data_IF_758812503148
#
_entry.id   IF_758812503148
#
_cell.length_a   1.000
_cell.length_b   1.000
_cell.length_c   1.000
_cell.angle_alpha   90.00
_cell.angle_beta   90.00
_cell.angle_gamma   90.00
#
_symmetry.space_group_name_H-M   'P 1'
#
loop_
_entity.id
_entity.type
_entity.pdbx_description
1 polymer ?
#
# COMPACT_ATOMS: atom_id res chain seq x y z
N UNK A 1 -2.73 4.49 21.06
CA UNK A 1 -4.07 4.20 22.37
C UNK A 1 -4.30 2.68 22.34
N UNK A 2 -3.78 1.90 21.43
CA UNK A 2 -4.00 0.50 21.35
C UNK A 2 -5.67 0.17 21.01
N UNK A 3 -6.45 0.81 21.10
CA UNK A 3 -7.60 0.73 20.45
C UNK A 3 -8.33 0.89 19.27
N UNK A 4 -9.03 0.18 18.35
CA UNK A 4 -9.27 0.50 17.20
C UNK A 4 -9.92 1.77 17.39
N UNK A 5 -9.57 2.77 16.05
CA UNK A 5 -10.57 4.03 15.90
C UNK A 5 -11.85 3.49 14.39
N UNK A 6 -12.91 4.05 14.61
CA UNK A 6 -13.70 3.51 13.58
C UNK A 6 -13.53 4.86 12.51
N UNK A 7 -13.24 4.67 11.38
CA UNK A 7 -13.66 5.73 10.47
C UNK A 7 -15.04 5.78 9.83
N UNK A 8 -15.68 6.89 10.39
CA UNK A 8 -16.91 7.39 9.85
C UNK A 8 -17.09 7.75 8.30
N UNK A 9 -17.43 7.37 7.42
CA UNK A 9 -17.49 7.83 5.32
C UNK A 9 -19.33 7.85 5.66
N UNK A 10 -19.61 8.57 5.24
CA UNK A 10 -20.96 9.62 4.72
C UNK A 10 -21.52 8.75 3.46
N UNK A 11 -22.48 8.18 3.09
CA UNK A 11 -23.25 8.00 1.79
C UNK A 11 -22.47 8.87 0.95
N UNK A 12 -22.63 10.06 0.99
CA UNK A 12 -21.87 11.27 -0.31
C UNK A 12 -20.45 11.03 -0.73
N UNK A 13 -19.68 10.39 0.60
CA UNK A 13 -18.46 10.15 0.56
C UNK A 13 -18.06 8.84 -0.53
N UNK A 14 -18.85 7.96 -0.16
CA UNK A 14 -18.29 6.90 -0.92
C UNK A 14 -19.00 7.25 -2.25
N UNK A 15 -20.37 7.76 -2.38
CA UNK A 15 -20.67 8.24 -3.84
C UNK A 15 -19.31 8.75 -4.85
N UNK A 16 -18.59 9.37 -3.84
CA UNK A 16 -17.80 10.71 -4.85
C UNK A 16 -16.46 9.57 -5.24
N UNK A 17 -16.22 8.98 -4.38
CA UNK A 17 -15.25 7.74 -4.59
C UNK A 17 -15.45 7.04 -5.97
N UNK A 18 -16.84 6.40 -5.76
CA UNK A 18 -17.55 5.28 -6.53
C UNK A 18 -17.32 6.13 -8.01
N UNK A 19 -18.03 7.36 -8.06
CA UNK A 19 -18.28 8.16 -9.70
C UNK A 19 -17.08 8.34 -9.88
N UNK A 20 -15.95 8.78 -9.21
CA UNK A 20 -14.70 8.98 -9.58
C UNK A 20 -14.13 7.58 -10.12
N UNK A 21 -14.36 6.07 -9.88
CA UNK A 21 -13.30 4.99 -10.58
C UNK A 21 -14.59 4.70 -10.97
N UNK A 22 -15.85 5.10 -11.65
CA UNK A 22 -16.18 4.83 -12.88
C UNK A 22 -15.70 5.89 -14.17
N UNK A 23 -15.80 6.78 -13.47
CA UNK A 23 -15.39 7.77 -14.95
C UNK A 23 -13.88 7.00 -15.64
N UNK A 24 -13.01 6.73 -14.03
CA UNK A 24 -11.72 6.58 -14.32
C UNK A 24 -11.37 5.57 -15.07
N UNK A 25 -11.79 4.91 -14.67
CA UNK A 25 -11.39 3.15 -15.37
C UNK A 25 -12.45 2.69 -15.96
N UNK A 26 -13.60 3.88 -16.82
CA UNK A 26 -14.34 3.53 -17.82
C UNK A 26 -15.10 2.21 -17.09
N UNK A 27 -16.12 2.00 -16.45
CA UNK A 27 -16.38 1.12 -15.42
C UNK A 27 -17.87 0.91 -16.09
N UNK A 28 -18.72 0.12 -16.98
CA UNK A 28 -19.54 -0.57 -18.11
C UNK A 28 -20.65 -1.90 -17.33
N UNK A 29 -22.25 -1.92 -18.01
CA UNK A 29 -22.67 -2.92 -17.04
C UNK A 29 -22.11 -4.30 -17.67
N UNK A 30 -21.11 -4.32 -18.96
CA UNK A 30 -20.53 -5.28 -19.37
C UNK A 30 -19.19 -5.89 -18.28
N UNK A 31 -18.69 -5.09 -17.49
CA UNK A 31 -17.63 -5.15 -16.66
C UNK A 31 -17.72 -6.11 -15.63
N UNK A 32 -16.86 -7.16 -15.40
CA UNK A 32 -16.78 -8.09 -14.14
C UNK A 32 -15.98 -8.26 -13.18
N UNK A 33 -15.68 -7.67 -11.67
CA UNK A 33 -14.73 -7.11 -11.00
C UNK A 33 -14.49 -7.95 -10.62
N UNK A 34 -13.59 -8.36 -9.98
CA UNK A 34 -12.85 -9.63 -8.97
C UNK A 34 -12.91 -8.73 -7.26
N UNK A 35 -13.65 -9.10 -6.40
CA UNK A 35 -13.74 -8.53 -4.71
C UNK A 35 -12.77 -9.80 -4.00
N UNK A 36 -11.60 -9.24 -4.01
CA UNK A 36 -10.18 -9.36 -2.59
C UNK A 36 -10.96 -9.33 -1.83
N UNK A 37 -10.95 -7.89 -1.87
CA UNK A 37 -10.91 -7.26 0.05
C UNK A 37 -12.00 -7.81 0.63
N UNK A 38 -11.90 -7.96 1.99
CA UNK A 38 -13.00 -8.20 3.11
C UNK A 38 -14.01 -6.97 3.12
N UNK A 39 -15.29 -7.22 3.25
CA UNK A 39 -15.91 -6.21 3.19
C UNK A 39 -15.68 -5.43 4.67
N UNK A 40 -15.03 -5.63 5.42
CA UNK A 40 -14.42 -5.02 6.50
C UNK A 40 -12.99 -3.91 6.41
N UNK A 41 -12.88 -4.13 4.82
CA UNK A 41 -11.61 -3.53 4.38
C UNK A 41 -12.17 -2.55 3.01
N UNK A 42 -11.62 -1.09 2.64
CA UNK A 42 -12.51 -0.15 2.19
C UNK A 42 -12.25 -0.54 1.00
N UNK A 43 -11.07 -1.30 0.37
CA UNK A 43 -10.79 -1.56 -0.57
C UNK A 43 -12.07 -2.65 -1.44
N UNK A 44 -12.86 -2.98 -0.73
CA UNK A 44 -14.07 -3.40 -0.95
C UNK A 44 -15.68 -2.93 -2.18
N UNK A 45 -15.16 -1.36 -1.45
CA UNK A 45 -16.07 -0.52 -1.58
C UNK A 45 -16.01 -0.30 -3.15
N UNK A 46 -14.59 -0.49 -4.01
CA UNK A 46 -14.19 -0.17 -5.21
C UNK A 46 -15.06 -1.37 -5.92
N UNK A 47 -14.79 -2.00 -5.62
CA UNK A 47 -15.24 -3.64 -6.66
C UNK A 47 -17.36 -3.48 -6.65
N UNK A 48 -17.71 -3.43 -5.08
CA UNK A 48 -19.33 -3.83 -5.30
C UNK A 48 -20.01 -2.40 -5.33
N UNK A 49 -19.68 -1.17 -4.99
CA UNK A 49 -20.26 0.23 -5.08
C UNK A 49 -19.84 0.73 -6.62
N UNK A 50 -18.72 0.32 -7.42
CA UNK A 50 -17.90 0.67 -9.13
C UNK A 50 -19.41 -0.07 -9.50
N UNK A 51 -19.51 -1.38 -9.48
CA UNK A 51 -19.82 -2.21 -10.26
C UNK A 51 -21.47 -2.32 -9.98
N UNK A 52 -22.35 -2.09 -8.40
CA UNK A 52 -23.65 -1.68 -8.59
C UNK A 52 -23.88 -0.52 -9.40
N UNK A 53 -22.96 0.36 -9.15
CA UNK A 53 -23.21 2.04 -10.38
C UNK A 53 -23.36 2.13 -11.51
N UNK A 54 -23.01 1.14 -11.65
CA UNK A 54 -22.90 0.63 -13.78
C UNK A 54 -24.31 -0.85 -14.21
N UNK A 55 -24.54 -1.30 -13.08
CA UNK A 55 -24.75 -2.61 -13.51
C UNK A 55 -24.32 -4.18 -13.90
N UNK A 56 -22.56 -3.43 -13.82
CA UNK A 56 -22.04 -4.63 -13.70
C UNK A 56 -21.91 -5.98 -12.70
N UNK A 57 -21.76 -6.74 -12.74
CA UNK A 57 -21.43 -8.11 -11.98
C UNK A 57 -19.72 -8.15 -10.66
N UNK A 58 -19.92 -8.47 -9.72
CA UNK A 58 -18.93 -9.04 -9.10
C UNK A 58 -18.35 -10.28 -8.42
N UNK A 59 -17.43 -10.61 -8.74
CA UNK A 59 -16.86 -11.95 -8.30
C UNK A 59 -16.27 -11.73 -7.10
N UNK A 60 -17.15 -12.67 -5.93
CA UNK A 60 -16.24 -12.37 -4.64
C UNK A 60 -15.21 -13.53 -4.59
N UNK A 61 -14.64 -13.10 -3.91
CA UNK A 61 -13.41 -14.35 -3.89
C UNK A 61 -13.38 -14.56 -2.44
N UNK A 62 -13.17 -15.82 -2.06
CA UNK A 62 -13.13 -16.47 -0.67
C UNK A 62 -11.53 -16.52 0.09
N UNK A 63 -11.57 -16.19 0.95
CA UNK A 63 -10.32 -16.41 1.82
C UNK A 63 -9.43 -17.40 0.85
N UNK A 64 -10.09 -18.70 1.22
CA UNK A 64 -9.07 -20.22 1.05
C UNK A 64 -8.38 -19.76 -1.00
N UNK A 65 -9.57 -19.45 -1.48
CA UNK A 65 -9.16 -18.86 -2.98
C UNK A 65 -8.01 -17.68 -3.61
N UNK A 66 -8.34 -17.01 -2.53
CA UNK A 66 -7.37 -15.74 -2.57
C UNK A 66 -5.48 -16.08 -2.93
N UNK A 67 -5.39 -17.41 -1.79
CA UNK A 67 -4.30 -18.12 -1.43
C UNK A 67 -3.71 -18.94 -3.17
N UNK A 68 -4.52 -19.76 -3.76
CA UNK A 68 -4.98 -20.08 -5.12
C UNK A 68 -3.97 -19.54 -6.54
N UNK A 69 -2.84 -18.44 -6.12
CA UNK A 69 -2.23 -17.81 -7.51
C UNK A 69 -2.85 -18.38 -8.89
N UNK A 70 -2.56 -19.65 -9.22
CA UNK A 70 -2.51 -20.16 -10.59
C UNK A 70 -3.88 -20.36 -11.04
N UNK A 71 -5.32 -20.76 -9.78
CA UNK A 71 -6.29 -20.69 -9.73
C UNK A 71 -6.88 -19.29 -9.98
N UNK A 72 -6.70 -18.56 -9.59
CA UNK A 72 -7.09 -16.84 -9.67
C UNK A 72 -6.91 -16.76 -10.88
N UNK A 73 -5.26 -16.84 -11.64
CA UNK A 73 -5.03 -16.36 -13.06
C UNK A 73 -6.23 -17.36 -13.89
N UNK A 74 -6.70 -18.62 -14.07
CA UNK A 74 -7.44 -19.42 -14.78
C UNK A 74 -8.62 -18.89 -14.31
N UNK A 75 -9.71 -18.51 -12.97
CA UNK A 75 -11.10 -18.37 -12.87
C UNK A 75 -10.96 -16.63 -13.92
N UNK A 76 -9.92 -15.96 -13.48
CA UNK A 76 -9.93 -14.51 -14.46
C UNK A 76 -10.41 -14.70 -15.82
N UNK A 77 -10.03 -15.59 -16.77
CA UNK A 77 -10.45 -16.08 -17.77
C UNK A 77 -12.00 -17.13 -17.71
N UNK A 78 -12.13 -17.65 -17.02
CA UNK A 78 -12.79 -18.46 -17.17
C UNK A 78 -14.56 -17.56 -16.64
N UNK A 79 -14.22 -17.08 -16.02
CA UNK A 79 -15.57 -15.93 -15.00
C UNK A 79 -15.70 -14.94 -16.27
N UNK A 80 -14.87 -14.20 -17.29
CA UNK A 80 -14.36 -13.28 -17.33
C UNK A 80 -14.84 -12.02 -17.13
N UNK A 81 -13.67 -11.86 -15.98
CA UNK A 81 -13.47 -10.79 -15.04
C UNK A 81 -12.15 -9.71 -15.99
N UNK A 82 -13.10 -8.40 -15.95
CA UNK A 82 -12.55 -7.04 -17.14
C UNK A 82 -11.45 -6.53 -15.95
N UNK A 83 -11.79 -6.72 -14.67
CA UNK A 83 -11.18 -5.78 -13.72
C UNK A 83 -10.94 -6.24 -12.28
N UNK A 84 -9.40 -6.21 -11.94
CA UNK A 84 -8.52 -6.99 -10.65
C UNK A 84 -8.60 -5.94 -10.01
N UNK A 85 -8.88 -5.88 -8.88
CA UNK A 85 -8.32 -5.01 -7.42
C UNK A 85 -7.82 -5.89 -6.77
N UNK A 86 -6.89 -5.73 -5.71
CA UNK A 86 -6.44 -6.13 -4.75
C UNK A 86 -5.30 -5.69 -3.81
N UNK A 87 -4.52 -6.25 -3.08
CA UNK A 87 -2.73 -5.50 -2.95
C UNK A 87 -1.75 -6.23 -3.77
N UNK A 88 -0.75 -5.60 -3.65
CA UNK A 88 -0.04 -6.27 -4.18
C UNK A 88 0.82 -7.35 -4.50
N UNK A 89 0.90 -7.78 -3.11
CA UNK A 89 1.04 -9.51 -3.17
C UNK A 89 0.43 -10.63 -3.47
N UNK A 90 -0.88 -10.36 -3.64
CA UNK A 90 -1.74 -11.33 -4.85
C UNK A 90 -1.25 -10.93 -6.16
N UNK A 91 -0.91 -10.33 -6.86
CA UNK A 91 -0.63 -9.98 -7.92
C UNK A 91 1.12 -10.63 -8.07
N UNK A 92 1.99 -10.58 -7.31
CA UNK A 92 3.05 -10.70 -7.19
C UNK A 92 3.36 -12.36 -7.32
N UNK A 93 2.56 -13.16 -6.08
CA UNK A 93 2.16 -14.34 -6.13
C UNK A 93 1.59 -14.70 -7.51
N UNK A 94 0.71 -14.44 -8.30
CA UNK A 94 0.08 -14.95 -9.70
C UNK A 94 0.96 -14.40 -10.71
N UNK A 95 1.79 -13.92 -10.73
CA UNK A 95 3.19 -13.61 -11.76
C UNK A 95 4.15 -14.43 -11.75
N UNK A 96 4.44 -14.98 -10.09
CA UNK A 96 5.68 -15.86 -9.65
C UNK A 96 4.89 -17.33 -10.22
N UNK A 97 3.71 -17.90 -9.82
CA UNK A 97 3.31 -18.98 -9.55
C UNK A 97 2.83 -19.51 -11.16
N UNK A 98 2.42 -18.70 -11.55
CA UNK A 98 1.53 -18.82 -12.98
C UNK A 98 2.40 -18.38 -14.63
N UNK A 99 3.10 -19.83 -15.11
CA UNK A 99 3.28 -19.68 -16.30
C UNK A 99 2.47 -19.19 -17.49
N UNK A 100 2.94 -18.30 -18.39
CA UNK A 100 2.22 -18.15 -19.49
C UNK A 100 1.04 -17.57 -18.69
N UNK A 101 1.27 -16.68 -17.92
CA UNK A 101 0.21 -15.25 -16.89
C UNK A 101 -0.88 -14.59 -18.06
N UNK A 102 -0.19 -13.71 -19.24
CA UNK A 102 -0.68 -13.51 -19.95
C UNK A 102 -1.95 -14.43 -20.71
N UNK A 103 -1.50 -15.93 -21.21
CA UNK A 103 -2.80 -16.69 -21.64
C UNK A 103 -3.70 -16.94 -20.67
N UNK A 104 -3.24 -17.28 -19.46
CA UNK A 104 -3.97 -17.61 -18.66
C UNK A 104 -5.00 -16.48 -17.64
N UNK A 105 -4.77 -15.49 -17.89
CA UNK A 105 -5.69 -14.81 -17.85
C UNK A 105 -7.09 -13.87 -18.70
N UNK A 106 -6.89 -14.50 -20.14
CA UNK A 106 -7.29 -13.83 -21.40
C UNK A 106 -6.95 -12.35 -22.08
N UNK A 107 -8.16 -11.91 -23.18
CA UNK A 107 -7.42 -10.66 -23.65
C UNK A 107 -9.06 -9.99 -22.93
N UNK A 108 -9.86 -10.63 -22.08
CA UNK A 108 -10.64 -9.56 -21.61
C UNK A 108 -10.22 -8.90 -20.39
N UNK A 109 -9.56 -9.26 -19.84
CA UNK A 109 -8.81 -8.38 -18.14
C UNK A 109 -8.56 -6.89 -19.19
N UNK A 110 -8.93 -5.94 -18.66
CA UNK A 110 -8.12 -4.51 -19.21
C UNK A 110 -7.32 -3.92 -18.43
N UNK A 111 -8.03 -4.40 -16.82
CA UNK A 111 -7.20 -3.30 -15.93
C UNK A 111 -6.46 -4.60 -14.60
N UNK A 112 -5.40 -4.29 -13.76
CA UNK A 112 -4.70 -4.85 -12.99
C UNK A 112 -4.60 -3.89 -11.97
N UNK A 113 -5.74 -3.45 -11.02
CA UNK A 113 -5.80 -2.06 -9.97
C UNK A 113 -5.14 -3.01 -8.65
N UNK A 114 -4.12 -1.79 -7.76
CA UNK A 114 -3.70 -2.26 -6.72
C UNK A 114 -3.93 -1.16 -5.53
N UNK A 115 -3.47 -1.21 -4.44
CA UNK A 115 -3.68 -0.77 -3.44
C UNK A 115 -3.38 -1.05 -2.39
N UNK A 116 -2.82 -0.30 -1.14
CA UNK A 116 -2.81 -0.74 0.44
C UNK A 116 -1.37 -1.36 0.92
N UNK A 117 -0.54 -2.20 0.13
CA UNK A 117 0.54 -1.96 0.13
C UNK A 117 1.95 -1.54 -0.97
N UNK A 118 3.17 -1.44 -0.18
CA UNK A 118 3.79 -0.77 -1.40
C UNK A 118 3.90 -2.06 -2.03
N UNK A 119 3.92 -2.01 -3.98
CA UNK A 119 4.75 -2.53 -4.78
C UNK A 119 6.03 -2.51 -4.96
N UNK A 120 6.97 -3.85 -4.63
CA UNK A 120 8.14 -3.41 -4.58
C UNK A 120 8.37 -3.71 -6.30
N UNK A 121 9.14 -2.82 -6.75
CA UNK A 121 9.75 -2.77 -8.28
C UNK A 121 9.47 -3.87 -9.19
N UNK A 122 11.01 -4.72 -8.39
CA UNK A 122 11.26 -5.81 -9.15
C UNK A 122 9.79 -6.61 -9.60
N UNK A 123 9.11 -7.51 -8.66
CA UNK A 123 7.76 -7.85 -8.38
C UNK A 123 7.41 -6.92 -9.47
N UNK A 124 6.60 -5.82 -9.70
CA UNK A 124 5.91 -4.98 -10.75
C UNK A 124 6.51 -5.72 -12.27
N UNK A 125 7.87 -5.27 -12.27
CA UNK A 125 8.41 -5.54 -13.76
C UNK A 125 7.65 -6.91 -14.28
N UNK A 126 7.72 -7.92 -12.94
CA UNK A 126 7.63 -8.96 -13.56
C UNK A 126 6.09 -9.31 -14.19
N UNK A 127 5.22 -8.95 -13.29
CA UNK A 127 4.03 -8.68 -13.15
C UNK A 127 3.59 -8.05 -15.06
N UNK A 128 4.44 -6.77 -15.22
CA UNK A 128 4.00 -5.71 -16.28
C UNK A 128 4.51 -7.19 -17.56
N UNK A 129 5.68 -7.87 -17.48
CA UNK A 129 6.59 -8.17 -18.68
C UNK A 129 5.34 -9.79 -18.64
N UNK A 130 4.81 -10.51 -17.75
CA UNK A 130 3.72 -11.56 -17.65
C UNK A 130 2.41 -10.95 -18.50
N UNK A 131 1.96 -9.77 -18.44
CA UNK A 131 0.79 -9.55 -18.65
C UNK A 131 0.46 -7.63 -19.38
N UNK A 132 1.19 -7.95 -20.53
CA UNK A 132 1.94 -6.55 -21.55
C UNK A 132 0.49 -5.70 -21.94
N UNK A 133 -0.23 -6.70 -22.04
CA UNK A 133 -1.96 -6.35 -22.26
C UNK A 133 -2.97 -5.89 -21.55
N UNK A 134 -2.63 -5.59 -20.28
CA UNK A 134 -2.99 -5.38 -18.95
C UNK A 134 -2.48 -3.88 -18.51
N UNK A 135 -3.47 -3.14 -18.29
CA UNK A 135 -3.16 -2.17 -18.03
C UNK A 135 -2.83 -1.87 -16.19
N UNK A 136 -1.96 -0.87 -15.87
CA UNK A 136 -1.23 -1.74 -14.44
C UNK A 136 -2.24 -0.34 -13.70
N UNK A 137 -2.55 -0.17 -12.28
CA UNK A 137 -3.07 0.54 -12.02
C UNK A 137 -2.59 1.02 -10.20
N UNK A 138 -1.79 1.73 -10.07
CA UNK A 138 -1.69 2.17 -7.95
C UNK A 138 -2.61 3.41 -7.99
N UNK A 139 -3.46 2.32 -6.66
CA UNK A 139 -4.17 3.15 -5.86
C UNK A 139 -3.99 3.74 -4.54
N UNK A 140 -3.83 5.34 -4.03
CA UNK A 140 -3.16 5.14 -3.07
C UNK A 140 -4.27 6.23 -1.69
N UNK A 141 -4.34 5.77 -1.23
CA UNK A 141 -5.01 6.58 0.44
C UNK A 141 -5.45 5.69 1.33
N UNK A 142 -5.27 6.14 2.33
CA UNK A 142 -5.82 5.91 3.78
C UNK A 142 -7.78 5.67 3.88
N UNK A 143 -8.04 4.83 4.84
CA UNK A 143 -9.58 4.85 4.61
C UNK A 143 -10.63 5.99 5.02
N UNK A 144 -9.41 7.01 5.78
CA UNK A 144 -9.58 8.54 5.90
C UNK A 144 -10.32 8.54 4.75
N UNK A 145 -9.86 9.02 3.42
CA UNK A 145 -10.20 10.02 2.18
C UNK A 145 -10.49 8.20 1.31
N UNK A 146 -10.72 7.34 1.87
CA UNK A 146 -11.18 6.41 0.24
C UNK A 146 -10.68 6.15 -0.53
N UNK A 147 -9.01 6.17 -0.88
CA UNK A 147 -8.51 6.43 -2.08
C UNK A 147 -8.62 8.28 -2.54
N UNK A 148 -7.40 8.86 -2.06
CA UNK A 148 -6.83 9.98 -2.78
C UNK A 148 -5.85 10.33 -3.63
N UNK A 149 -5.19 9.37 -4.35
CA UNK A 149 -4.85 9.59 -5.49
C UNK A 149 -4.45 8.40 -6.18
N UNK A 150 -3.96 8.30 -7.58
CA UNK A 150 -3.87 7.29 -8.34
C UNK A 150 -2.78 7.37 -9.23
N UNK A 151 -2.31 6.20 -9.68
CA UNK A 151 -0.64 6.39 -10.93
C UNK A 151 -1.32 5.02 -12.01
N UNK A 152 -0.97 5.55 -13.00
CA UNK A 152 -1.03 4.86 -14.06
C UNK A 152 0.36 3.96 -14.30
N UNK A 153 0.36 2.80 -14.44
CA UNK A 153 2.28 2.17 -14.43
C UNK A 153 2.55 2.63 -15.34
N UNK A 154 2.76 3.64 -16.35
CA UNK A 154 3.17 3.20 -18.00
C UNK A 154 4.62 3.30 -18.34
N UNK A 155 5.26 3.96 -16.94
CA UNK A 155 7.02 3.45 -17.32
C UNK A 155 6.93 2.95 -15.67
N UNK A 156 8.17 1.98 -15.67
CA UNK A 156 8.54 1.65 -14.35
C UNK A 156 10.29 2.44 -14.33
N UNK A 157 10.35 2.27 -12.87
CA UNK A 157 11.97 3.47 -12.74
C UNK A 157 12.81 2.38 -12.97
N UNK A 158 14.23 2.81 -13.43
CA UNK A 158 14.87 2.31 -13.49
C UNK A 158 15.67 1.51 -11.63
N UNK A 159 16.19 0.56 -11.58
CA UNK A 159 16.27 -0.40 -10.39
C UNK A 159 15.51 -1.25 -9.70
N UNK A 160 15.44 -0.61 -8.48
CA UNK A 160 14.56 -0.69 -7.23
C UNK A 160 13.98 0.36 -7.01
N UNK A 161 14.06 1.93 -7.27
CA UNK A 161 12.91 2.76 -6.76
C UNK A 161 11.88 2.51 -6.55
N UNK A 162 11.21 2.90 -5.69
CA UNK A 162 9.48 2.66 -5.44
C UNK A 162 8.53 3.28 -6.70
N UNK A 163 7.46 2.81 -7.30
CA UNK A 163 6.89 3.89 -8.45
C UNK A 163 6.22 4.88 -7.43
N UNK A 164 6.03 6.08 -8.49
CA UNK A 164 4.76 7.10 -7.76
C UNK A 164 3.37 6.62 -6.88
N UNK A 165 3.20 7.18 -6.71
CA UNK A 165 1.36 7.26 -5.65
C UNK A 165 0.64 8.05 -6.80
N UNK A 166 1.47 8.51 -7.41
CA UNK A 166 0.19 9.18 -8.52
C UNK A 166 0.03 11.04 -8.57
N UNK A 167 -1.07 10.82 -9.24
CA UNK A 167 -1.62 12.46 -8.97
C UNK A 167 -2.81 12.18 -8.23
N UNK A 168 -3.60 13.21 -7.64
CA UNK A 168 -4.50 13.64 -6.70
C UNK A 168 -6.24 13.33 -7.67
N UNK A 169 -6.74 12.32 -7.27
CA UNK A 169 -8.14 12.49 -7.98
C UNK A 169 -8.30 13.65 -8.29
N UNK A 170 -9.14 13.62 -9.45
CA UNK A 170 -9.85 14.44 -10.18
C UNK A 170 -10.77 15.27 -9.12
N UNK A 171 -11.56 14.55 -8.08
CA UNK A 171 -12.90 15.00 -7.57
C UNK A 171 -12.11 15.74 -6.13
N UNK A 172 -11.08 15.51 -5.81
CA UNK A 172 -10.67 16.49 -4.89
C UNK A 172 -8.83 16.84 -4.54
N UNK A 173 -8.42 17.25 -3.89
CA UNK A 173 -7.61 18.46 -3.79
C UNK A 173 -6.46 18.47 -2.81
N UNK A 174 -5.14 18.21 -3.72
CA UNK A 174 -4.45 17.84 -2.34
C UNK A 174 -3.15 19.10 -1.91
N UNK A 175 -2.77 19.28 -0.87
CA UNK A 175 -1.59 20.15 -0.58
C UNK A 175 -0.67 19.20 -0.22
N UNK A 176 0.34 19.99 -0.04
CA UNK A 176 1.80 19.62 0.64
C UNK A 176 2.37 20.47 1.77
N UNK A 177 2.18 20.25 2.78
CA UNK A 177 2.51 21.09 3.95
C UNK A 177 3.87 20.54 4.83
N UNK A 178 4.56 21.80 5.19
CA UNK A 178 5.44 21.63 6.10
C UNK A 178 4.91 21.68 7.45
N UNK A 179 5.60 21.59 8.50
CA UNK A 179 5.63 21.76 9.70
C UNK A 179 4.85 23.00 10.42
N UNK A 180 4.94 24.01 9.99
CA UNK A 180 4.51 25.32 10.03
C UNK A 180 2.75 24.74 9.40
N UNK A 181 2.51 24.11 8.62
CA UNK A 181 1.18 23.92 8.36
C UNK A 181 1.15 24.74 6.64
N UNK A 182 2.06 25.62 6.45
CA UNK A 182 2.03 26.13 5.01
C UNK A 182 2.39 25.41 4.01
N UNK A 183 2.39 25.48 2.80
CA UNK A 183 2.43 24.99 1.37
C UNK A 183 3.92 24.66 1.52
N UNK A 184 4.61 23.43 1.18
CA UNK A 184 5.90 23.29 0.95
C UNK A 184 6.45 24.20 -0.20
N UNK A 185 7.87 24.20 -0.66
CA UNK A 185 8.20 24.79 -1.73
C UNK A 185 8.23 23.25 -2.85
N UNK A 186 7.95 23.85 -4.23
CA UNK A 186 7.95 22.68 -5.36
C UNK A 186 9.33 21.65 -5.11
N UNK A 187 9.01 20.41 -5.31
CA UNK A 187 10.42 19.79 -5.28
C UNK A 187 10.48 19.62 -3.53
N UNK A 188 10.11 19.75 -2.80
CA UNK A 188 10.77 19.85 -0.84
C UNK A 188 9.51 18.45 -0.77
N UNK A 189 9.74 17.95 0.22
CA UNK A 189 9.28 16.44 1.45
C UNK A 189 8.08 17.42 2.18
N UNK A 190 6.56 17.13 2.27
CA UNK A 190 6.00 17.24 3.44
C UNK A 190 4.77 16.50 3.51
N UNK A 191 3.84 16.55 4.56
CA UNK A 191 2.58 15.90 4.87
C UNK A 191 1.72 16.27 3.70
N UNK A 192 0.90 14.97 2.93
CA UNK A 192 -0.06 15.09 2.38
C UNK A 192 -1.45 15.65 3.32
N UNK A 193 -1.96 16.68 2.64
CA UNK A 193 -3.62 17.12 3.14
C UNK A 193 -4.49 16.80 1.79
N UNK A 194 -5.40 16.09 2.07
CA UNK A 194 -6.42 16.02 1.15
C UNK A 194 -7.76 16.91 2.02
N UNK A 195 -8.12 17.97 0.22
CA UNK A 195 -9.65 17.82 0.75
C UNK A 195 -10.51 17.17 -0.56
N UNK A 196 -12.06 17.32 0.04
CA UNK A 196 -13.01 16.54 -0.74
C UNK A 196 -13.84 15.85 -1.09
N UNK A 197 -14.67 15.33 -1.62
CA UNK A 197 -15.93 14.86 -1.39
C UNK A 197 -15.76 13.33 -0.65
N UNK A 198 -14.65 12.54 -1.04
CA UNK A 198 -14.57 11.35 -0.26
C UNK A 198 -13.87 11.42 1.10
N UNK A 199 -13.80 12.50 1.53
CA UNK A 199 -13.37 12.74 2.92
C UNK A 199 -14.64 11.88 3.99
N UNK A 200 -13.37 11.39 5.04
CA UNK A 200 -14.24 11.10 6.62
C UNK A 200 -14.86 12.19 7.26
N UNK A 201 -16.28 11.85 7.73
CA UNK A 201 -17.08 12.57 8.70
C UNK A 201 -16.62 12.75 9.77
N UNK A 202 -14.91 11.82 10.31
CA UNK A 202 -14.82 11.89 11.81
C UNK A 202 -14.77 10.60 11.78
N UNK A 203 -13.89 10.58 13.27
CA UNK A 203 -13.70 8.66 14.64
C UNK A 203 -15.29 9.17 15.01
N UNK A 204 -15.91 7.98 14.95
CA UNK A 204 -16.93 7.59 16.00
C UNK A 204 -16.18 7.22 17.04
N UNK A 205 -16.91 8.20 18.28
CA UNK A 205 -16.76 8.63 19.38
C UNK A 205 -15.66 9.46 19.44
N UNK A 206 -14.78 9.68 18.55
CA UNK A 206 -13.66 10.43 18.98
C UNK A 206 -13.04 12.09 18.38
N UNK A 207 -13.95 12.97 18.53
CA UNK A 207 -14.21 14.26 18.23
C UNK A 207 -13.12 14.83 18.00
N UNK A 208 -11.73 14.50 19.33
CA UNK A 208 -10.91 15.12 19.42
C UNK A 208 -9.65 14.63 18.61
N UNK A 209 -9.32 13.67 17.89
CA UNK A 209 -8.94 12.78 17.14
C UNK A 209 -9.23 13.66 15.85
N UNK A 210 -11.07 13.65 15.96
CA UNK A 210 -11.16 14.35 14.47
C UNK A 210 -10.64 15.50 14.03
N UNK A 211 -10.57 16.72 15.22
CA UNK A 211 -9.72 17.65 15.21
C UNK A 211 -8.29 18.18 14.96
N UNK A 212 -7.84 16.91 15.58
CA UNK A 212 -6.40 16.59 15.18
C UNK A 212 -5.86 16.70 13.99
N UNK A 213 -6.34 15.68 13.29
CA UNK A 213 -6.50 15.36 11.82
C UNK A 213 -6.81 16.34 10.58
N UNK A 214 -7.55 17.57 11.01
CA UNK A 214 -8.34 18.05 10.17
C UNK A 214 -8.24 20.01 10.48
N UNK A 215 -7.86 20.32 9.34
CA UNK A 215 -7.19 21.96 9.44
C UNK A 215 -7.95 22.48 8.30
N UNK A 216 -8.30 24.23 8.09
CA UNK A 216 -8.93 24.92 6.93
C UNK A 216 -7.59 25.12 6.28
N UNK A 217 -7.77 25.29 4.95
CA UNK A 217 -7.03 26.14 3.88
C UNK A 217 -7.45 27.62 3.86
N UNK A 218 -6.33 28.29 3.40
CA UNK A 218 -6.02 29.56 3.21
C UNK A 218 -8.13 30.01 2.19
N UNK A 219 -8.48 28.74 1.47
CA UNK A 219 -9.49 28.99 0.52
C UNK A 219 -10.53 28.38 1.30
N UNK A 220 -10.43 28.33 3.11
CA UNK A 220 -11.64 27.65 4.02
C UNK A 220 -11.93 26.19 3.87
N UNK A 221 -11.00 25.46 2.58
CA UNK A 221 -11.66 24.09 2.68
C UNK A 221 -11.23 23.27 3.40
N UNK A 222 -11.72 22.57 4.14
CA UNK A 222 -11.34 21.27 5.35
C UNK A 222 -10.21 20.43 4.55
N UNK A 223 -9.10 20.28 5.06
CA UNK A 223 -8.23 19.32 4.73
C UNK A 223 -8.28 18.46 6.10
N UNK A 224 -7.92 17.05 5.44
CA UNK A 224 -7.27 16.08 6.26
C UNK A 224 -5.77 15.46 6.17
N UNK A 225 -5.19 15.70 7.32
CA UNK A 225 -3.88 15.10 7.26
C UNK A 225 -3.75 13.55 7.07
N UNK A 226 -3.06 12.68 6.10
CA UNK A 226 -3.28 11.54 5.65
C UNK A 226 -2.40 11.14 6.84
N UNK A 227 -1.07 11.59 7.37
CA UNK A 227 0.37 11.61 7.87
C UNK A 227 1.22 10.98 7.02
N UNK A 228 0.88 10.11 5.65
CA UNK A 228 1.52 10.33 4.59
C UNK A 228 2.82 11.81 4.26
N UNK A 229 4.03 11.22 4.02
CA UNK A 229 5.28 12.30 3.88
C UNK A 229 5.27 12.03 1.85
N UNK A 230 5.54 13.01 1.66
CA UNK A 230 5.32 12.82 -0.21
C UNK A 230 6.14 14.18 -0.58
N UNK A 231 6.35 14.00 -1.86
CA UNK A 231 7.22 14.88 -2.75
C UNK A 231 6.51 14.61 -3.93
N UNK A 232 6.44 15.81 -4.78
CA UNK A 232 5.65 16.17 -6.04
C UNK A 232 7.21 16.47 -6.60
N UNK A 233 7.06 15.79 -8.17
CA UNK A 233 7.52 15.61 -9.04
C UNK A 233 7.49 17.20 -10.05
N UNK A 234 8.31 17.23 -11.04
CA UNK A 234 7.86 18.19 -11.77
C UNK A 234 6.80 17.99 -12.93
N UNK A 235 6.72 17.07 -13.03
CA UNK A 235 5.11 16.84 -13.89
C UNK A 235 3.56 16.68 -12.83
N UNK A 236 3.97 16.81 -11.74
CA UNK A 236 2.94 17.18 -10.77
C UNK A 236 2.56 15.37 -9.79
N UNK A 237 3.25 14.69 -10.63
CA UNK A 237 3.19 13.76 -9.73
C UNK A 237 3.71 13.22 -8.11
N UNK A 238 3.15 12.29 -7.55
CA UNK A 238 3.36 12.50 -5.48
C UNK A 238 4.02 11.19 -5.68
N UNK A 239 5.56 11.43 -4.62
CA UNK A 239 6.38 10.36 -4.58
C UNK A 239 5.92 10.14 -3.10
N UNK A 240 5.59 8.92 -2.59
CA UNK A 240 5.68 8.44 -1.36
C UNK A 240 7.44 8.78 -0.65
N UNK A 241 7.59 8.97 0.07
CA UNK A 241 8.58 8.83 1.28
C UNK A 241 8.19 8.38 2.20
N UNK A 242 7.42 7.63 2.88
CA UNK A 242 7.32 7.58 4.22
C UNK A 242 5.56 8.01 5.04
N UNK A 243 5.84 7.65 6.40
CA UNK A 243 4.90 7.99 7.46
C UNK A 243 5.18 8.17 8.37
N UNK A 244 4.97 10.04 8.52
CA UNK A 244 5.47 10.70 10.04
C UNK A 244 4.94 10.05 11.33
N UNK A 245 4.47 8.90 10.98
CA UNK A 245 4.09 8.19 12.34
C UNK A 245 5.14 6.99 12.42
N UNK A 246 5.36 6.52 11.54
CA UNK A 246 6.34 5.18 11.26
C UNK A 246 7.82 5.54 11.10
N UNK A 247 8.05 7.11 11.03
CA UNK A 247 9.00 7.74 11.69
C UNK A 247 10.16 7.45 12.86
N UNK A 248 10.66 6.51 12.89
CA UNK A 248 11.71 6.30 14.15
C UNK A 248 12.84 6.81 14.56
N UNK A 249 13.23 6.98 15.50
CA UNK A 249 14.57 7.68 16.13
C UNK A 249 15.37 6.48 16.51
N UNK A 250 16.30 6.34 15.87
CA UNK A 250 17.58 5.01 16.14
C UNK A 250 18.87 5.78 16.41
N UNK A 251 18.99 5.13 17.65
CA UNK A 251 20.40 6.26 17.81
C UNK A 251 20.46 7.89 17.93
N UNK A 252 19.44 8.26 17.62
CA UNK A 252 19.17 9.73 16.97
C UNK A 252 19.40 9.95 15.54
N UNK A 253 19.41 8.99 15.28
CA UNK A 253 18.97 9.13 13.22
C UNK A 253 17.39 9.13 13.40
N UNK A 254 17.12 9.54 12.45
CA UNK A 254 15.94 9.78 11.72
C UNK A 254 15.90 8.65 10.82
N UNK A 255 14.76 7.32 10.50
CA UNK A 255 14.87 6.09 9.89
C UNK A 255 13.61 5.67 9.43
N UNK A 256 13.29 5.64 8.32
CA UNK A 256 11.84 5.30 7.81
C UNK A 256 11.94 3.73 7.70
N UNK A 257 11.47 3.43 8.22
CA UNK A 257 10.92 1.70 8.34
C UNK A 257 11.16 0.88 6.46
N UNK A 258 9.91 1.69 5.82
CA UNK A 258 9.48 1.46 4.69
C UNK A 258 11.34 1.37 4.00
N UNK A 259 12.00 2.60 3.86
CA UNK A 259 13.84 2.53 3.29
C UNK A 259 14.08 1.29 3.62
N UNK A 260 14.37 0.69 4.88
CA UNK A 260 15.37 -0.60 5.91
C UNK A 260 14.26 -1.63 4.96
N UNK A 261 13.12 -1.50 4.71
CA UNK A 261 12.01 -2.94 3.80
C UNK A 261 12.64 -3.05 2.62
N UNK A 262 12.61 -1.75 1.66
CA UNK A 262 12.73 -1.65 0.44
C UNK A 262 14.30 -2.07 -0.13
N UNK A 263 15.41 -2.10 0.70
CA UNK A 263 16.66 -2.37 0.81
C UNK A 263 16.53 -4.19 0.93
N UNK A 264 15.68 -4.51 2.03
CA UNK A 264 15.84 -5.74 2.69
C UNK A 264 14.93 -6.94 1.12
N UNK A 265 14.15 -5.93 0.83
CA UNK A 265 12.98 -7.21 -0.13
C UNK A 265 14.12 -6.55 -1.93
N UNK A 266 14.98 -5.96 -1.80
CA UNK A 266 15.66 -6.25 -2.92
C UNK A 266 16.89 -6.95 -2.97
N UNK A 267 17.05 -7.69 -1.75
CA UNK A 267 18.19 -8.99 -1.72
C UNK A 267 17.17 -10.14 -2.40
N UNK A 268 18.03 -10.96 -3.13
CA UNK A 268 17.41 -12.35 -4.25
C UNK A 268 16.97 -13.33 -3.13
N UNK A 269 17.34 -13.34 -1.65
CA UNK A 269 17.09 -14.41 -1.02
C UNK A 269 15.80 -14.05 -0.21
N UNK A 270 15.02 -12.87 -0.34
CA UNK A 270 14.30 -12.54 0.97
C UNK A 270 13.04 -12.79 -0.18
N UNK A 271 12.12 -13.44 0.25
CA UNK A 271 10.28 -13.78 -0.21
C UNK A 271 9.66 -12.63 0.56
N UNK A 272 9.70 -12.76 2.05
CA UNK A 272 8.72 -11.40 2.55
C UNK A 272 9.79 -11.20 3.37
N UNK A 273 9.61 -9.78 4.09
CA UNK A 273 10.15 -9.19 4.58
C UNK A 273 9.04 -8.07 5.66
N UNK A 274 9.72 -8.04 6.91
CA UNK A 274 8.94 -6.62 7.85
C UNK A 274 9.74 -6.01 8.62
N UNK A 275 9.95 -4.69 8.75
CA UNK A 275 11.02 -3.81 9.64
C UNK A 275 9.79 -3.70 11.15
N UNK A 276 10.02 -3.83 12.17
CA UNK A 276 9.68 -3.22 13.27
C UNK A 276 10.49 -2.61 14.20
N UNK A 277 9.84 -1.58 14.66
CA UNK A 277 10.70 -0.51 15.34
C UNK A 277 10.29 -1.11 16.70
N UNK A 278 11.37 -1.06 17.72
CA UNK A 278 10.83 -1.63 18.94
C UNK A 278 11.90 -0.29 20.10
N UNK A 279 10.92 -0.16 21.10
CA UNK A 279 11.28 0.92 22.00
C UNK A 279 12.75 0.74 22.37
N UNK A 280 13.57 1.22 22.67
CA UNK A 280 15.02 1.10 23.12
C UNK A 280 15.44 2.27 23.94
N UNK A 281 15.11 2.38 25.51
CA UNK A 281 15.51 3.35 26.31
C UNK A 281 16.51 3.95 26.52
N UNK A 282 17.21 3.59 25.43
CA UNK A 282 18.89 4.38 25.40
C UNK A 282 18.80 5.40 23.77
N UNK A 283 18.18 4.67 23.13
CA UNK A 283 18.62 4.99 21.67
C UNK A 283 17.11 5.50 21.10
N UNK A 284 15.92 5.65 21.94
CA UNK A 284 14.98 5.59 21.14
C UNK A 284 14.45 4.35 20.81
N UNK A 285 14.33 4.20 19.55
CA UNK A 285 14.31 3.04 18.74
C UNK A 285 14.85 1.65 18.37
N UNK A 286 15.13 0.69 18.46
CA UNK A 286 15.72 -0.01 17.78
C UNK A 286 15.11 -0.99 16.36
N UNK A 287 15.65 -1.25 15.60
CA UNK A 287 15.19 -2.19 13.81
C UNK A 287 15.14 -3.75 14.25
N UNK A 288 13.97 -4.29 14.43
CA UNK A 288 14.17 -5.81 14.06
C UNK A 288 13.63 -6.10 12.95
N UNK A 289 14.09 -7.41 12.04
CA UNK A 289 13.65 -7.99 10.75
C UNK A 289 12.89 -8.99 11.24
N UNK A 290 11.73 -9.04 10.54
CA UNK A 290 11.35 -10.55 9.94
C UNK A 290 11.26 -11.16 8.75
N UNK A 291 12.12 -11.80 8.84
CA UNK A 291 12.08 -11.97 6.80
C UNK A 291 11.86 -13.60 6.84
N UNK A 292 11.04 -14.09 5.63
CA UNK A 292 10.71 -15.37 5.02
C UNK A 292 11.63 -15.33 3.95
N UNK A 293 12.58 -16.61 3.44
CA UNK A 293 13.90 -16.87 3.05
C UNK A 293 13.24 -17.80 1.82
N UNK A 294 13.62 -17.78 0.51
CA UNK A 294 13.37 -18.37 -0.49
C UNK A 294 13.93 -19.52 -0.14
N UNK A 295 15.26 -19.88 0.45
CA UNK A 295 15.99 -20.78 0.47
C UNK A 295 16.81 -20.54 1.67
N UNK A 296 16.44 -21.21 3.19
CA UNK A 296 17.01 -20.15 4.13
C UNK A 296 18.33 -21.61 4.93
N UNK A 297 19.04 -20.81 4.73
CA UNK A 297 20.43 -21.32 4.82
C UNK A 297 20.80 -20.79 6.55
N UNK A 298 21.69 -21.64 6.90
CA UNK A 298 22.32 -21.59 8.31
C UNK A 298 23.43 -20.33 8.23
N UNK A 299 23.63 -19.63 7.50
CA UNK A 299 24.20 -18.44 7.53
C UNK A 299 23.10 -17.12 7.25
N UNK A 300 21.79 -17.57 6.91
CA UNK A 300 21.19 -16.14 6.59
C UNK A 300 20.77 -15.20 7.38
N UNK A 301 21.65 -15.09 8.56
CA UNK A 301 21.67 -13.52 9.13
C UNK A 301 23.01 -12.89 8.82
N UNK A 302 24.34 -13.19 8.58
CA UNK A 302 25.29 -13.02 8.16
C UNK A 302 25.12 -12.35 6.90
N UNK A 303 24.75 -12.87 5.71
CA UNK A 303 24.07 -13.08 4.83
C UNK A 303 23.15 -11.62 4.44
N UNK A 304 22.48 -11.66 4.91
CA UNK A 304 21.31 -10.46 5.40
C UNK A 304 22.05 -9.31 5.45
N UNK A 305 22.79 -9.24 6.65
CA UNK A 305 23.91 -8.24 7.36
C UNK A 305 24.17 -7.49 6.26
N UNK A 306 25.28 -8.78 5.54
CA UNK A 306 26.30 -7.99 4.26
C UNK A 306 25.61 -7.37 3.14
N UNK A 307 24.53 -8.11 3.04
CA UNK A 307 23.66 -7.07 1.78
C UNK A 307 23.28 -6.24 1.78
N UNK A 308 22.45 -5.74 3.19
CA UNK A 308 22.37 -4.40 3.77
C UNK A 308 23.51 -3.38 3.97
N UNK A 309 24.25 -3.93 4.79
CA UNK A 309 25.86 -2.81 4.69
C UNK A 309 25.74 -2.63 3.35
N UNK A 310 25.62 -2.94 1.85
CA UNK A 310 26.20 -2.40 0.71
C UNK A 310 25.30 -1.70 0.34
N UNK A 311 23.50 -1.16 1.21
CA UNK A 311 22.80 -0.80 0.74
C UNK A 311 21.98 0.35 1.44
N UNK A 312 22.40 0.44 2.78
CA UNK A 312 22.01 1.21 3.85
C UNK A 312 23.39 1.74 5.16
N UNK A 313 23.04 2.72 5.32
CA UNK A 313 24.56 3.24 6.50
C UNK A 313 23.43 1.78 7.68
N UNK A 314 25.20 1.94 8.20
CA UNK A 314 25.71 0.84 9.47
C UNK A 314 24.18 1.32 10.69
N UNK A 315 23.77 2.41 10.82
CA UNK A 315 22.94 2.79 11.78
C UNK A 315 20.95 2.54 11.19
N UNK A 316 21.17 1.73 9.82
CA UNK A 316 19.80 1.67 9.57
C UNK A 316 19.65 0.15 9.43
N UNK A 317 20.60 -0.75 9.70
CA UNK A 317 20.48 -2.13 9.75
C UNK A 317 20.29 -2.72 10.77
N UNK A 318 18.74 -3.55 10.60
CA UNK A 318 18.61 -3.89 12.03
C UNK A 318 19.00 -4.64 13.05
N UNK A 319 18.95 -4.37 14.30
CA UNK A 319 19.96 -5.12 15.26
C UNK A 319 19.47 -6.65 15.37
N UNK A 320 18.46 -6.89 15.13
CA UNK A 320 18.07 -8.26 14.93
C UNK A 320 17.14 -8.59 13.78
N UNK A 321 17.81 -9.95 13.32
CA UNK A 321 17.10 -10.63 12.02
C UNK A 321 16.36 -11.88 12.91
N UNK A 322 15.04 -11.94 12.15
CA UNK A 322 14.06 -13.29 12.78
C UNK A 322 13.97 -13.88 11.58
N UNK A 323 14.63 -14.97 10.98
CA UNK A 323 14.52 -16.14 10.28
C UNK A 323 12.96 -16.79 10.06
N UNK A 324 11.89 -16.54 9.39
CA UNK A 324 10.53 -17.55 9.91
C UNK A 324 10.30 -18.13 8.47
N UNK A 325 9.22 -19.17 9.04
CA UNK A 325 9.26 -19.86 7.97
C UNK A 325 7.48 -18.60 7.02
N UNK A 326 7.38 -18.62 7.79
CA UNK A 326 6.05 -17.27 7.24
C UNK A 326 5.79 -16.33 8.32
N UNK A 327 5.41 -15.13 7.68
CA UNK A 327 4.50 -14.08 8.57
C UNK A 327 3.26 -14.17 8.51
N UNK A 328 3.19 -13.48 10.12
CA UNK A 328 1.46 -13.69 10.61
C UNK A 328 0.93 -12.68 9.91
N UNK A 329 -0.42 -13.00 9.24
CA UNK A 329 -1.24 -12.01 8.65
C UNK A 329 -2.29 -11.56 9.78
N UNK A 330 -2.94 -10.49 9.64
CA UNK A 330 -4.38 -9.79 10.00
C UNK A 330 -5.78 -10.67 9.44
N UNK A 331 -6.73 -10.58 10.20
CA UNK A 331 -7.92 -10.73 9.65
C UNK A 331 -7.71 -10.36 7.95
N UNK A 332 -7.39 -9.06 7.66
CA UNK A 332 -7.35 -8.20 6.17
C UNK A 332 -6.75 -9.27 5.23
N UNK A 333 -5.54 -10.28 5.35
CA UNK A 333 -4.54 -10.76 4.52
C UNK A 333 -3.04 -10.50 4.94
N UNK A 334 -3.19 -8.56 5.61
CA UNK A 334 -1.97 -8.01 5.45
C UNK A 334 -0.74 -8.72 6.74
N UNK A 335 0.34 -8.67 6.57
CA UNK A 335 1.26 -8.94 7.86
C UNK A 335 0.82 -8.07 8.53
N UNK A 336 0.99 -9.06 10.01
CA UNK A 336 0.73 -8.57 11.30
C UNK A 336 1.43 -7.47 12.34
N UNK A 337 1.75 -6.19 11.82
CA UNK A 337 3.17 -5.96 12.10
C UNK A 337 3.28 -5.33 13.60
N UNK A 338 1.96 -5.40 14.07
CA UNK A 338 1.59 -4.77 15.66
C UNK A 338 2.00 -6.60 16.55
N UNK A 339 2.00 -7.95 15.98
CA UNK A 339 1.58 -9.02 16.76
C UNK A 339 3.56 -8.95 16.29
N UNK A 340 3.97 -8.65 15.46
CA UNK A 340 5.96 -9.24 15.01
C UNK A 340 5.98 -8.48 16.47
N UNK A 341 5.76 -6.66 16.55
CA UNK A 341 6.16 -5.86 17.42
C UNK A 341 6.80 -6.20 18.88
N UNK A 342 5.48 -6.87 18.45
CA UNK A 342 5.25 -7.14 20.56
C UNK A 342 5.75 -8.42 20.49
N UNK A 343 6.18 -9.58 19.39
CA UNK A 343 6.96 -10.51 19.58
C UNK A 343 8.41 -10.10 19.50
N UNK A 344 8.66 -9.17 18.97
CA UNK A 344 9.95 -8.55 18.94
C UNK A 344 10.44 -8.06 20.66
N UNK A 345 9.29 -7.04 21.44
CA UNK A 345 9.62 -6.65 22.17
C UNK A 345 9.47 -7.33 23.31
N UNK A 346 8.48 -8.38 23.40
CA UNK A 346 8.66 -9.92 24.92
C UNK A 346 9.94 -10.69 24.55
N UNK A 347 10.47 -10.89 23.74
CA UNK A 347 11.81 -11.31 23.49
C UNK A 347 13.09 -10.30 24.24
N UNK A 348 12.81 -10.41 25.54
CA UNK A 348 14.46 -10.20 26.10
C UNK A 348 15.70 -10.49 26.16
N UNK A 349 16.84 -10.57 24.90
CA UNK A 349 18.05 -11.29 24.89
C UNK A 349 17.82 -12.45 23.97
#
# INVERSE_FOLDING_TARGET
>A
TGRPKGVVLSHRAAIAFTDWAVRTFSLGAEDRLSNHAPFHFDLSTFDLYGAFAVGASVRLIKPLEAMLAPWLARMIREEGITIWYSVPSVLAAMAQSTPELARAVGPQLRWMLFAGEVFPTPQLRALRDAVPQVRLGNLFGPTETNVCTWYEVCELPEGDAPIPIGKVCDHLTGSIRGEDGREVAPGAVGLLWIAGGNLLSGYWGDADLTRQRMARGSDDRLFYNTGDLVRRSADGTLIFQGRRDHLVKVRGYRVELGEVEAAVHALPEVAEAVVVAVEDAQHGHRLDLHAVLKAPSPDADRELRVGLADRLPAYMIPARIWIRGDLPRTSSGKVDRNRLRAESAASRG
#
